data_IF_134113958151
#
_entry.id   IF_134113958151
#
_cell.length_a   1.000
_cell.length_b   1.000
_cell.length_c   1.000
_cell.angle_alpha   90.00
_cell.angle_beta   90.00
_cell.angle_gamma   90.00
#
_symmetry.space_group_name_H-M   'P 1'
#
loop_
_entity.id
_entity.type
_entity.pdbx_description
1 polymer ?
#
# COMPACT_ATOMS: atom_id res chain seq x y z
N UNK A 1 -0.05 -26.65 -2.26
CA UNK A 1 0.37 -28.05 -2.26
C UNK A 1 1.56 -28.27 -2.12
N UNK A 2 2.39 -27.89 -3.25
CA UNK A 2 3.94 -27.99 -3.49
C UNK A 2 4.48 -27.81 -2.28
N UNK A 3 4.62 -26.67 -1.85
CA UNK A 3 5.09 -26.05 -1.04
C UNK A 3 5.01 -26.97 0.35
N UNK A 4 3.71 -27.08 0.63
CA UNK A 4 3.63 -27.80 2.02
C UNK A 4 3.90 -29.50 1.93
N UNK A 5 4.02 -29.82 0.79
CA UNK A 5 5.35 -30.94 0.36
C UNK A 5 6.78 -31.28 0.60
N UNK A 6 6.86 -30.59 0.33
CA UNK A 6 8.14 -29.91 0.59
C UNK A 6 8.97 -29.63 2.03
N UNK A 7 8.01 -28.72 2.88
CA UNK A 7 8.41 -28.84 4.26
C UNK A 7 8.23 -30.05 4.75
N UNK A 8 6.42 -30.54 4.37
CA UNK A 8 6.43 -32.06 5.71
C UNK A 8 7.59 -32.97 4.89
N UNK A 9 8.19 -32.72 4.00
CA UNK A 9 9.08 -34.27 3.21
C UNK A 9 10.82 -33.37 4.27
N UNK A 10 11.06 -31.85 4.22
CA UNK A 10 11.90 -31.69 5.20
C UNK A 10 11.88 -32.01 6.76
N UNK A 11 10.96 -32.03 7.13
CA UNK A 11 10.27 -32.23 8.58
C UNK A 11 10.54 -33.32 8.89
N UNK A 12 10.16 -34.60 7.89
CA UNK A 12 10.40 -36.20 7.92
C UNK A 12 11.51 -36.57 7.47
N UNK A 13 12.10 -36.03 6.69
CA UNK A 13 13.65 -36.83 6.24
C UNK A 13 14.61 -36.32 7.42
N UNK A 14 14.68 -36.76 8.09
CA UNK A 14 16.20 -36.72 9.42
C UNK A 14 16.69 -37.59 9.67
N UNK A 15 18.28 -37.33 9.89
CA UNK A 15 18.94 -38.62 9.63
C UNK A 15 18.64 -39.97 10.86
N UNK A 16 17.99 -39.85 11.85
CA UNK A 16 17.74 -40.91 12.53
C UNK A 16 16.56 -41.57 12.22
N UNK A 17 16.63 -42.89 12.06
CA UNK A 17 15.43 -43.64 11.36
C UNK A 17 14.46 -43.82 12.56
N UNK A 18 14.36 -43.72 14.01
CA UNK A 18 13.18 -43.72 15.07
C UNK A 18 12.86 -42.31 14.88
N UNK A 19 13.35 -41.47 14.86
CA UNK A 19 12.73 -40.14 14.92
C UNK A 19 12.50 -39.39 13.79
N UNK A 20 12.69 -39.99 12.58
CA UNK A 20 11.98 -39.92 11.28
C UNK A 20 10.82 -40.64 11.37
N UNK A 21 10.99 -41.83 11.94
CA UNK A 21 9.45 -42.87 11.79
C UNK A 21 8.37 -42.01 12.45
N UNK A 22 8.60 -41.73 14.10
CA UNK A 22 8.13 -40.83 14.83
C UNK A 22 7.17 -39.57 14.10
N UNK A 23 7.78 -38.76 13.34
CA UNK A 23 7.83 -37.42 12.85
C UNK A 23 6.99 -37.74 11.31
N UNK A 24 7.01 -39.11 11.09
CA UNK A 24 5.97 -39.41 9.75
C UNK A 24 4.31 -40.04 10.71
N UNK A 25 4.46 -40.51 11.74
CA UNK A 25 3.26 -40.78 12.46
C UNK A 25 3.07 -39.41 13.28
N UNK A 26 3.96 -38.70 13.12
CA UNK A 26 2.94 -37.48 13.61
C UNK A 26 2.01 -36.43 12.76
N UNK A 27 2.94 -36.90 11.52
CA UNK A 27 2.28 -35.65 10.15
C UNK A 27 0.91 -36.57 9.58
N UNK A 28 1.16 -37.94 9.69
CA UNK A 28 -0.50 -38.86 9.56
C UNK A 28 -1.20 -38.93 10.79
N UNK A 29 -0.93 -38.75 11.74
CA UNK A 29 -1.85 -38.61 13.09
C UNK A 29 -2.72 -37.15 12.92
N UNK A 30 -1.63 -36.44 12.19
CA UNK A 30 -2.24 -34.54 12.20
C UNK A 30 -3.04 -34.64 10.78
N UNK A 31 -2.78 -35.40 10.06
CA UNK A 31 -3.47 -35.17 8.65
C UNK A 31 -4.98 -36.06 9.00
N UNK A 32 -4.98 -36.91 9.66
CA UNK A 32 -5.71 -38.12 10.21
C UNK A 32 -7.32 -37.28 11.01
N UNK A 33 -6.46 -35.85 11.96
CA UNK A 33 -7.35 -35.46 13.02
C UNK A 33 -7.80 -33.95 12.35
N UNK A 34 -7.34 -33.81 10.62
CA UNK A 34 -7.70 -32.63 10.37
C UNK A 34 -6.81 -31.73 10.69
N UNK A 35 -5.96 -31.47 11.50
CA UNK A 35 -5.20 -30.40 12.31
C UNK A 35 -4.61 -29.47 11.22
N UNK A 36 -4.20 -29.69 10.16
CA UNK A 36 -3.63 -28.86 9.37
C UNK A 36 -4.25 -27.40 8.97
N UNK A 37 -5.88 -28.38 8.59
CA UNK A 37 -6.56 -28.08 8.25
C UNK A 37 -7.01 -26.98 8.65
N UNK A 38 -7.45 -27.15 9.95
CA UNK A 38 -8.24 -26.57 11.28
C UNK A 38 -6.70 -25.55 11.71
N UNK A 39 -5.70 -25.62 11.53
CA UNK A 39 -5.01 -24.50 12.16
C UNK A 39 -4.78 -23.13 10.77
N UNK A 40 -4.99 -24.07 9.34
CA UNK A 40 -4.86 -22.86 8.38
C UNK A 40 -6.53 -22.15 8.35
N UNK A 41 -7.46 -23.08 8.74
CA UNK A 41 -8.72 -22.08 9.09
C UNK A 41 -8.21 -21.30 10.04
N UNK A 42 -7.95 -21.63 10.97
CA UNK A 42 -7.75 -21.20 12.76
C UNK A 42 -7.18 -19.57 12.10
N UNK A 43 -6.00 -19.91 11.08
CA UNK A 43 -5.26 -18.73 10.94
C UNK A 43 -5.82 -17.39 9.72
N UNK A 44 -6.73 -18.22 8.84
CA UNK A 44 -7.60 -17.09 8.37
C UNK A 44 -8.82 -16.50 9.25
N UNK A 45 -9.34 -17.24 10.34
CA UNK A 45 -10.05 -16.60 11.00
C UNK A 45 -9.36 -15.72 11.84
N UNK A 46 -8.39 -15.78 12.29
CA UNK A 46 -7.62 -14.94 13.16
C UNK A 46 -7.47 -13.53 12.47
N UNK A 47 -7.06 -13.83 11.03
CA UNK A 47 -6.83 -12.58 10.21
C UNK A 47 -7.94 -12.31 9.74
N UNK A 48 -8.51 -12.34 9.43
CA UNK A 48 -10.33 -11.73 9.26
C UNK A 48 -11.26 -11.21 10.38
N UNK A 49 -10.50 -11.97 11.75
CA UNK A 49 -10.93 -11.38 12.97
C UNK A 49 -10.67 -10.19 13.63
N UNK A 50 -8.90 -10.02 12.94
CA UNK A 50 -8.36 -8.96 13.11
C UNK A 50 -8.62 -7.73 12.14
N UNK A 51 -8.53 -7.83 10.90
CA UNK A 51 -9.24 -7.02 9.98
C UNK A 51 -10.49 -6.52 10.86
N UNK A 52 -11.69 -7.24 11.02
CA UNK A 52 -12.48 -6.94 11.37
C UNK A 52 -12.68 -6.10 12.65
N UNK A 53 -11.40 -6.43 12.95
CA UNK A 53 -11.84 -5.61 14.48
C UNK A 53 -10.70 -4.50 14.39
N UNK A 54 -10.07 -3.76 13.35
CA UNK A 54 -9.15 -3.03 12.73
C UNK A 54 -10.50 -1.83 11.80
N UNK A 55 -10.94 -2.57 11.29
CA UNK A 55 -12.26 -1.88 10.51
C UNK A 55 -13.05 -1.30 11.38
N UNK A 56 -13.53 -1.78 12.41
CA UNK A 56 -14.78 -2.01 13.90
C UNK A 56 -13.75 -0.30 14.26
N UNK A 57 -12.80 -0.76 14.75
CA UNK A 57 -12.24 0.55 15.65
C UNK A 57 -12.09 1.69 14.75
N UNK A 58 -11.34 1.40 13.40
CA UNK A 58 -11.37 2.77 12.79
C UNK A 58 -13.05 3.32 12.36
N UNK A 59 -14.11 2.46 12.27
CA UNK A 59 -15.69 2.91 11.80
C UNK A 59 -15.91 3.17 13.35
N UNK A 60 -15.62 3.44 14.65
CA UNK A 60 -15.82 3.89 15.88
C UNK A 60 -15.12 5.05 16.13
N UNK A 61 -13.83 5.47 15.55
CA UNK A 61 -13.60 6.77 15.39
C UNK A 61 -14.55 7.71 14.19
N UNK A 62 -15.57 8.50 15.12
CA UNK A 62 -16.23 9.45 14.06
C UNK A 62 -15.52 10.08 13.46
N UNK A 63 -15.96 10.59 11.88
CA UNK A 63 -15.19 11.20 10.80
C UNK A 63 -15.29 12.41 11.23
N UNK A 64 -14.13 13.31 11.10
CA UNK A 64 -13.92 14.66 11.83
C UNK A 64 -15.15 15.35 11.19
N UNK A 65 -15.74 16.38 11.40
CA UNK A 65 -16.88 17.14 11.16
C UNK A 65 -17.04 17.90 9.59
N UNK A 66 -17.68 17.87 9.24
CA UNK A 66 -17.10 18.47 7.17
C UNK A 66 -16.94 19.56 7.29
N UNK A 67 -15.66 19.55 6.62
CA UNK A 67 -14.79 20.63 6.70
C UNK A 67 -14.95 22.59 6.42
N UNK A 68 -16.40 22.87 5.82
CA UNK A 68 -17.48 23.55 5.82
C UNK A 68 -17.34 24.69 6.62
N UNK A 69 -17.34 23.96 8.35
CA UNK A 69 -17.43 24.45 9.46
C UNK A 69 -16.29 24.97 9.83
N UNK A 70 -15.12 24.31 9.61
CA UNK A 70 -13.76 24.41 10.16
C UNK A 70 -13.00 25.65 9.23
N UNK A 71 -13.67 25.74 8.05
CA UNK A 71 -12.68 26.92 7.20
C UNK A 71 -12.60 27.57 7.72
N UNK A 72 -14.14 28.51 8.21
CA UNK A 72 -14.71 29.55 8.49
C UNK A 72 -13.71 30.05 9.62
N UNK A 73 -13.31 29.16 10.47
CA UNK A 73 -12.44 29.56 11.80
C UNK A 73 -11.36 29.63 10.80
N UNK A 74 -10.13 28.80 10.24
CA UNK A 74 -9.14 29.02 9.97
C UNK A 74 -9.14 30.15 8.73
N UNK A 75 -9.80 31.11 8.21
CA UNK A 75 -9.78 31.97 7.42
C UNK A 75 -9.64 32.73 7.88
N UNK A 76 -10.56 33.50 9.52
CA UNK A 76 -10.36 34.71 10.17
C UNK A 76 -9.07 34.74 10.66
N UNK A 77 -7.92 33.59 11.17
CA UNK A 77 -6.62 33.59 12.08
C UNK A 77 -5.91 33.24 10.52
N UNK A 78 -5.41 34.07 9.64
CA UNK A 78 -4.48 34.44 8.84
C UNK A 78 -3.21 33.55 9.46
N UNK A 79 -3.27 32.41 9.39
CA UNK A 79 -2.22 31.20 10.30
C UNK A 79 -2.70 29.96 9.23
N UNK A 80 -2.42 30.14 8.06
CA UNK A 80 -2.11 28.53 7.52
C UNK A 80 -0.79 28.08 8.46
N UNK A 81 -1.26 26.96 9.49
CA UNK A 81 -0.76 26.62 10.20
C UNK A 81 -0.14 25.54 9.45
N UNK A 82 0.46 25.59 8.31
CA UNK A 82 1.65 24.47 7.98
C UNK A 82 2.47 24.44 9.14
N UNK A 83 1.55 23.36 10.32
CA UNK A 83 2.34 23.04 11.22
C UNK A 83 3.63 22.08 10.94
N UNK A 84 4.87 22.78 10.46
CA UNK A 84 5.76 22.76 10.79
C UNK A 84 6.31 20.60 10.47
N UNK A 85 5.77 20.01 9.64
CA UNK A 85 6.10 18.65 9.39
C UNK A 85 6.29 18.53 7.63
N UNK A 86 7.33 18.05 6.96
CA UNK A 86 7.76 18.26 5.66
C UNK A 86 6.41 17.47 4.92
N UNK A 87 6.18 17.75 3.99
CA UNK A 87 5.23 17.43 2.87
C UNK A 87 5.42 15.93 2.26
N UNK A 88 4.76 15.42 2.51
CA UNK A 88 5.11 14.02 2.13
C UNK A 88 4.10 13.07 1.30
N UNK A 89 4.39 12.94 -0.08
CA UNK A 89 3.43 12.30 -1.22
C UNK A 89 4.22 10.98 -1.88
N UNK A 90 3.30 10.02 -1.67
CA UNK A 90 3.63 8.65 -2.31
C UNK A 90 2.89 8.68 -3.75
N UNK A 91 3.18 8.00 -4.64
CA UNK A 91 2.55 7.84 -6.19
C UNK A 91 2.58 6.65 -6.80
N UNK A 92 1.61 6.99 -7.75
CA UNK A 92 2.17 5.68 -8.50
C UNK A 92 2.16 6.24 -10.30
N UNK A 93 2.88 5.28 -10.96
CA UNK A 93 3.30 5.64 -12.41
C UNK A 93 2.46 6.38 -13.46
N UNK A 94 1.67 6.22 -13.66
CA UNK A 94 0.28 7.53 -14.15
C UNK A 94 0.33 8.91 -13.38
N UNK A 95 0.69 8.75 -12.41
CA UNK A 95 0.24 9.83 -11.37
C UNK A 95 1.46 11.31 -12.02
N UNK A 96 2.80 10.45 -11.55
CA UNK A 96 4.01 11.20 -11.80
C UNK A 96 4.01 11.91 -12.70
N UNK A 97 3.56 11.37 -14.40
CA UNK A 97 3.40 12.52 -15.19
C UNK A 97 2.38 13.07 -15.34
N UNK A 98 1.46 12.85 -14.23
CA UNK A 98 0.40 13.60 -14.37
C UNK A 98 1.07 15.71 -13.45
N UNK A 99 1.69 14.82 -12.25
CA UNK A 99 2.38 16.31 -11.76
C UNK A 99 3.31 17.34 -12.40
N UNK A 100 3.55 16.76 -13.99
CA UNK A 100 3.93 17.61 -15.01
C UNK A 100 3.40 18.79 -15.21
N UNK A 101 1.98 19.17 -15.17
CA UNK A 101 1.56 20.68 -14.71
C UNK A 101 2.07 21.33 -13.57
N UNK A 102 2.44 20.95 -12.69
CA UNK A 102 3.00 21.40 -10.98
C UNK A 102 4.56 22.10 -11.62
N UNK A 103 5.12 21.64 -12.87
CA UNK A 103 6.48 22.52 -13.55
C UNK A 103 5.98 23.55 -14.30
N UNK A 104 4.37 24.21 -14.33
CA UNK A 104 4.76 25.39 -15.13
C UNK A 104 4.05 26.66 -14.32
N UNK A 105 4.36 27.64 -15.14
CA UNK A 105 3.65 28.64 -13.79
C UNK A 105 2.19 28.79 -13.75
N UNK A 106 1.54 28.81 -12.52
CA UNK A 106 2.54 29.67 -11.33
C UNK A 106 2.98 28.78 -10.37
N UNK A 107 2.43 27.13 -10.71
CA UNK A 107 2.75 26.53 -9.99
C UNK A 107 4.04 26.15 -9.11
N UNK A 108 5.43 26.24 -10.39
CA UNK A 108 6.67 25.63 -9.86
C UNK A 108 7.33 26.25 -8.94
N UNK A 109 7.44 27.69 -9.17
CA UNK A 109 7.62 29.05 -7.80
C UNK A 109 6.77 29.15 -6.91
N UNK A 110 5.74 28.93 -7.23
CA UNK A 110 4.46 28.78 -5.62
C UNK A 110 4.55 27.41 -4.82
N UNK A 111 5.56 26.15 -4.59
CA UNK A 111 6.01 25.52 -3.82
C UNK A 111 7.27 25.23 -3.35
N UNK A 112 6.84 25.21 -2.14
CA UNK A 112 8.02 25.18 -1.26
C UNK A 112 8.77 23.43 -1.30
N UNK A 113 9.51 23.33 -2.36
CA UNK A 113 10.06 21.66 -2.86
C UNK A 113 10.77 21.56 -1.79
N UNK A 114 11.85 22.38 -1.29
CA UNK A 114 12.75 21.90 -0.21
C UNK A 114 11.48 21.21 1.22
N UNK A 115 10.47 21.53 1.84
CA UNK A 115 10.04 20.77 2.41
C UNK A 115 9.14 19.80 1.94
N UNK A 116 9.35 19.14 0.77
CA UNK A 116 8.89 17.94 0.32
C UNK A 116 9.46 16.36 0.79
N UNK A 117 8.81 15.67 1.15
CA UNK A 117 9.59 14.62 1.43
C UNK A 117 8.26 13.36 0.78
N UNK A 118 9.26 12.33 -0.57
CA UNK A 118 8.60 11.61 -1.31
C UNK A 118 8.69 10.22 -0.87
N UNK A 119 7.93 9.39 -1.32
CA UNK A 119 8.20 7.87 -0.96
C UNK A 119 7.11 6.75 -1.80
N UNK A 120 6.95 5.94 -1.79
CA UNK A 120 6.52 5.10 -2.51
C UNK A 120 5.24 3.92 -2.11
N UNK A 121 4.25 4.61 -3.23
CA UNK A 121 3.24 3.40 -2.24
C UNK A 121 3.25 1.63 -2.37
N UNK A 122 4.04 2.01 -3.68
CA UNK A 122 3.97 0.72 -3.93
C UNK A 122 5.04 0.76 -4.95
N UNK A 123 5.91 -0.38 -5.10
CA UNK A 123 7.58 -0.55 -6.07
C UNK A 123 7.67 -1.85 -6.99
N UNK A 124 7.75 -1.43 -7.81
CA UNK A 124 8.60 -3.07 -8.78
C UNK A 124 9.69 -3.51 -7.95
N UNK A 125 10.18 -4.48 -7.87
CA UNK A 125 11.60 -5.43 -7.28
C UNK A 125 12.45 -5.20 -8.28
N UNK A 126 12.45 -4.23 -9.02
CA UNK A 126 13.53 -4.13 -10.02
C UNK A 126 14.60 -3.62 -10.27
N UNK A 127 15.74 -3.30 -11.05
CA UNK A 127 16.54 -1.91 -10.94
C UNK A 127 15.86 -1.16 -11.50
N UNK A 128 16.86 0.70 -10.61
CA UNK A 128 16.07 1.29 -10.85
C UNK A 128 15.88 2.21 -11.93
N UNK A 129 17.18 0.99 -13.34
CA UNK A 129 16.85 1.66 -14.24
C UNK A 129 16.04 1.15 -15.36
N UNK A 130 15.20 0.31 -14.56
CA UNK A 130 14.16 -0.73 -15.41
C UNK A 130 13.41 -0.01 -15.80
N UNK A 131 12.59 0.01 -16.97
CA UNK A 131 11.35 0.88 -17.67
C UNK A 131 10.48 0.74 -16.51
N UNK A 132 10.12 -0.42 -16.13
CA UNK A 132 8.94 -0.80 -15.42
C UNK A 132 9.04 0.16 -13.46
N UNK A 133 10.20 0.40 -13.27
CA UNK A 133 10.70 0.93 -12.23
C UNK A 133 9.78 2.08 -12.01
N UNK A 134 9.08 2.33 -10.61
CA UNK A 134 8.03 3.71 -10.09
C UNK A 134 9.19 4.77 -10.01
N UNK A 135 9.74 4.31 -9.29
CA UNK A 135 11.48 4.92 -8.97
C UNK A 135 11.67 5.82 -10.41
N UNK A 136 12.48 5.36 -11.36
CA UNK A 136 13.17 5.73 -12.82
C UNK A 136 11.58 6.70 -13.12
N UNK A 137 10.49 6.42 -13.01
CA UNK A 137 9.77 6.93 -13.73
C UNK A 137 9.07 8.15 -13.52
N UNK A 138 9.02 8.02 -11.80
CA UNK A 138 9.08 9.73 -11.10
C UNK A 138 10.08 10.40 -11.16
N UNK A 139 11.60 9.83 -10.84
CA UNK A 139 12.82 10.71 -11.30
C UNK A 139 12.53 11.14 -12.55
N UNK A 140 12.62 10.53 -13.73
CA UNK A 140 12.49 11.35 -15.31
C UNK A 140 11.38 12.31 -15.25
N UNK A 141 10.15 11.82 -15.15
CA UNK A 141 9.01 13.05 -15.34
C UNK A 141 8.86 13.87 -14.46
N UNK A 142 9.34 13.91 -13.23
CA UNK A 142 8.71 14.63 -12.71
C UNK A 142 10.46 15.33 -11.24
N UNK A 143 10.62 14.22 -10.47
CA UNK A 143 11.20 14.78 -9.42
C UNK A 143 12.66 15.29 -9.68
N UNK A 144 12.91 14.95 -10.99
CA UNK A 144 14.65 15.76 -11.44
C UNK A 144 14.47 17.22 -11.61
N UNK A 145 13.60 17.56 -11.95
CA UNK A 145 12.70 19.16 -12.45
C UNK A 145 12.29 19.96 -11.31
N UNK A 146 12.28 19.66 -10.16
CA UNK A 146 12.38 20.66 -9.05
C UNK A 146 13.06 20.55 -7.82
N UNK A 147 13.33 21.17 -7.29
CA UNK A 147 14.25 21.31 -5.42
C UNK A 147 13.87 20.54 -4.88
N UNK A 148 13.47 19.26 -4.91
CA UNK A 148 13.37 18.52 -3.29
C UNK A 148 14.86 17.60 -3.01
N UNK A 149 15.28 18.14 -2.23
CA UNK A 149 16.47 17.26 -1.56
C UNK A 149 16.24 16.21 -1.46
N UNK A 150 17.92 15.16 -2.53
CA UNK A 150 17.52 13.96 -2.27
C UNK A 150 17.82 13.05 -1.39
N UNK A 151 17.92 13.81 -0.42
CA UNK A 151 17.67 12.84 1.17
C UNK A 151 16.25 12.81 1.71
N UNK A 152 15.68 13.49 0.97
CA UNK A 152 13.96 13.46 0.90
C UNK A 152 13.51 12.55 0.34
N UNK A 153 14.05 11.94 -0.75
CA UNK A 153 13.49 11.08 -1.51
C UNK A 153 13.73 9.71 -1.19
N UNK A 154 12.57 9.33 -0.63
CA UNK A 154 13.01 7.58 0.09
C UNK A 154 12.25 6.01 -0.84
N UNK A 155 13.42 5.48 -1.66
CA UNK A 155 13.28 4.39 -2.20
C UNK A 155 13.52 3.42 -1.59
N UNK A 156 12.98 2.19 -2.02
CA UNK A 156 13.23 1.03 -1.88
C UNK A 156 14.90 0.68 -1.92
N UNK A 157 15.72 -0.22 -1.58
CA UNK A 157 17.09 -0.35 -1.06
C UNK A 157 17.03 -1.01 -3.04
N UNK A 158 18.19 -0.53 -3.41
CA UNK A 158 18.87 -0.45 -4.71
C UNK A 158 19.15 -1.77 -4.41
N UNK A 159 20.22 -2.50 -3.93
CA UNK A 159 20.71 -3.32 -4.33
C UNK A 159 20.09 -4.64 -4.15
N UNK A 160 18.85 -5.08 -3.13
CA UNK A 160 17.96 -5.48 -3.30
C UNK A 160 17.07 -5.55 -4.09
N UNK A 161 16.48 -4.86 -4.57
CA UNK A 161 15.69 -4.40 -6.09
C UNK A 161 16.37 -4.88 -6.94
N UNK A 162 17.42 -4.51 -7.25
CA UNK A 162 18.54 -5.25 -8.25
C UNK A 162 18.09 -7.24 -8.53
N UNK A 163 18.77 -6.84 -7.52
CA UNK A 163 18.39 -8.57 -6.88
C UNK A 163 17.00 -9.37 -7.22
N UNK A 164 16.03 -8.56 -7.01
CA UNK A 164 14.50 -8.98 -6.94
C UNK A 164 14.53 -9.54 -6.08
N UNK A 165 14.84 -8.77 -4.45
CA UNK A 165 14.34 -9.34 -3.36
C UNK A 165 13.42 -8.44 -2.79
N UNK A 166 12.43 -9.21 -2.87
CA UNK A 166 11.26 -8.26 -2.47
C UNK A 166 11.29 -7.91 -1.00
N UNK A 167 11.31 -9.50 -0.37
CA UNK A 167 10.88 -9.43 1.18
C UNK A 167 11.88 -8.54 1.75
N UNK A 168 13.48 -8.26 1.82
CA UNK A 168 14.37 -7.37 1.97
C UNK A 168 13.90 -6.08 1.68
N UNK A 169 13.67 -5.89 0.45
CA UNK A 169 13.42 -4.53 -0.10
C UNK A 169 12.11 -4.10 1.07
N UNK A 170 10.60 -4.72 1.23
CA UNK A 170 9.72 -4.39 2.15
C UNK A 170 10.48 -4.40 4.03
N UNK A 171 11.44 -4.78 4.02
CA UNK A 171 11.69 -4.70 5.76
C UNK A 171 12.48 -3.96 5.86
N UNK A 172 13.53 -3.38 4.69
CA UNK A 172 14.26 -1.97 5.06
C UNK A 172 13.66 -0.67 4.48
N UNK A 173 13.05 -0.63 3.79
CA UNK A 173 11.49 0.38 3.81
C UNK A 173 11.20 0.85 4.85
N UNK A 174 10.23 -0.61 5.04
CA UNK A 174 9.94 -0.41 6.78
C UNK A 174 10.56 0.21 7.71
N UNK A 175 11.61 -0.26 7.79
CA UNK A 175 12.99 0.25 8.99
C UNK A 175 13.06 1.59 8.81
N UNK A 176 13.55 2.05 7.39
CA UNK A 176 13.33 3.10 6.65
C UNK A 176 12.08 4.64 7.30
N UNK A 177 10.82 4.01 7.18
CA UNK A 177 9.45 4.80 7.63
C UNK A 177 9.86 4.90 9.13
N UNK A 178 9.64 3.41 9.87
CA UNK A 178 10.12 3.49 11.37
C UNK A 178 10.99 4.27 12.10
N UNK A 179 12.75 4.53 11.44
CA UNK A 179 13.58 5.69 11.62
C UNK A 179 12.70 7.14 11.42
N UNK A 180 12.08 7.29 10.30
CA UNK A 180 11.78 8.53 10.12
C UNK A 180 10.33 8.98 11.10
N UNK A 181 9.90 8.21 11.58
CA UNK A 181 8.68 8.25 12.35
C UNK A 181 9.93 8.50 14.00
N UNK A 182 10.39 7.69 14.39
CA UNK A 182 11.84 8.36 15.68
C UNK A 182 12.02 9.63 15.54
N UNK A 183 12.35 10.23 13.80
CA UNK A 183 13.30 11.41 13.89
C UNK A 183 11.71 12.77 13.71
N UNK A 184 10.14 12.53 14.43
CA UNK A 184 9.78 13.34 14.06
C UNK A 184 9.28 14.20 12.22
N UNK A 185 9.96 13.09 11.33
CA UNK A 185 9.71 13.62 10.29
C UNK A 185 7.98 13.08 9.87
N UNK A 186 7.63 11.93 9.98
CA UNK A 186 6.77 11.04 10.02
C UNK A 186 5.45 11.01 11.55
N UNK A 187 4.69 11.76 11.52
CA UNK A 187 3.45 11.22 12.43
C UNK A 187 3.02 10.23 12.01
N UNK A 188 2.42 9.69 13.59
CA UNK A 188 1.45 7.89 14.02
C UNK A 188 0.02 8.37 13.78
N UNK A 189 -0.60 7.57 13.11
CA UNK A 189 -2.10 7.65 13.13
C UNK A 189 -2.37 6.19 13.75
N UNK A 190 -3.45 6.27 14.60
CA UNK A 190 -3.99 5.16 15.94
C UNK A 190 -5.02 4.78 15.59
N UNK A 191 -5.11 3.52 15.27
CA UNK A 191 -6.45 2.93 15.19
C UNK A 191 -6.54 1.41 16.71
N UNK A 192 -7.16 1.46 16.77
CA UNK A 192 -7.38 0.60 18.32
C UNK A 192 -6.11 0.20 19.20
N UNK A 193 -5.35 -0.64 18.62
CA UNK A 193 -3.79 -1.08 19.71
C UNK A 193 -2.66 -0.75 18.61
N UNK A 194 -3.40 -0.68 17.23
CA UNK A 194 -2.21 -0.35 15.75
C UNK A 194 -1.83 1.00 15.77
N UNK A 195 -0.70 1.27 15.68
CA UNK A 195 -0.32 2.25 15.15
C UNK A 195 0.63 2.19 13.48
N UNK A 196 0.31 3.69 13.15
CA UNK A 196 0.69 3.34 11.11
C UNK A 196 1.29 4.87 10.89
N UNK A 197 2.18 4.93 9.85
CA UNK A 197 2.96 5.85 9.89
C UNK A 197 1.71 6.80 8.91
N UNK A 198 1.43 8.37 9.00
CA UNK A 198 -0.01 9.29 8.25
C UNK A 198 1.22 9.57 7.12
N UNK A 199 0.46 9.96 6.41
CA UNK A 199 1.24 10.29 4.89
C UNK A 199 0.39 12.04 4.83
N UNK A 200 0.57 13.19 4.33
CA UNK A 200 -0.53 14.28 4.00
C UNK A 200 -1.31 13.51 2.90
N UNK A 201 -0.51 13.02 1.32
CA UNK A 201 -1.17 12.92 0.63
C UNK A 201 -0.48 11.04 -0.28
N UNK A 202 -1.31 10.53 -0.53
CA UNK A 202 -0.91 9.24 -1.42
C UNK A 202 -1.90 9.71 -3.19
N UNK A 203 -0.92 9.44 -3.49
CA UNK A 203 -1.64 9.46 -5.22
C UNK A 203 -1.68 8.00 -5.93
N UNK A 204 -2.93 7.31 -5.86
CA UNK A 204 -3.30 6.02 -6.28
C UNK A 204 -3.67 5.56 -7.56
N UNK A 205 -3.42 4.48 -8.23
CA UNK A 205 -3.96 4.43 -9.65
C UNK A 205 -4.87 2.98 -9.21
N UNK A 206 -5.68 2.61 -10.12
CA UNK A 206 -6.93 1.29 -9.91
C UNK A 206 -6.56 0.33 -10.87
N UNK A 207 -6.10 -0.45 -11.06
CA UNK A 207 -5.76 -1.42 -12.36
C UNK A 207 -7.59 -2.00 -12.55
N UNK A 208 -7.21 -2.13 -13.82
CA UNK A 208 -8.87 -2.88 -14.54
C UNK A 208 -9.35 -3.92 -13.53
N UNK A 209 -8.62 -5.02 -12.69
CA UNK A 209 -9.38 -5.86 -11.74
C UNK A 209 -9.32 -5.44 -10.18
N UNK A 210 -9.73 -4.27 -10.28
CA UNK A 210 -9.59 -3.31 -9.03
C UNK A 210 -8.99 -3.52 -8.12
N UNK A 211 -7.25 -3.85 -7.89
CA UNK A 211 -6.70 -3.74 -7.68
C UNK A 211 -5.77 -1.94 -7.54
N UNK A 212 -5.29 -2.18 -6.05
CA UNK A 212 -4.85 -0.65 -6.12
C UNK A 212 -3.22 -0.89 -5.64
N UNK A 213 -2.00 -0.01 -5.75
CA UNK A 213 -1.02 -0.26 -4.98
C UNK A 213 -0.84 -1.39 -5.33
N UNK A 214 -0.02 -2.54 -4.96
CA UNK A 214 0.13 -3.86 -5.04
C UNK A 214 -0.96 -4.73 -4.34
N UNK A 215 -1.53 -4.71 -4.12
CA UNK A 215 -3.10 -5.64 -3.20
C UNK A 215 -3.62 -5.78 -4.34
N UNK A 216 -3.87 -7.12 -4.74
CA UNK A 216 -4.82 -7.57 -5.85
C UNK A 216 -5.70 -8.72 -5.73
N UNK A 217 -6.47 -8.66 -5.52
CA UNK A 217 -7.95 -9.41 -5.81
C UNK A 217 -7.72 -10.71 -4.84
N UNK A 218 -7.99 -11.21 -4.33
CA UNK A 218 -7.58 -13.16 -4.03
C UNK A 218 -6.60 -12.92 -3.45
N UNK A 219 -5.28 -12.02 -3.14
CA UNK A 219 -4.00 -12.26 -2.60
C UNK A 219 -3.86 -11.73 -1.22
N UNK A 220 -2.54 -12.39 -0.32
CA UNK A 220 -3.36 -11.99 1.25
C UNK A 220 -2.77 -10.57 1.50
N UNK A 221 -2.07 -10.12 0.95
CA UNK A 221 -1.52 -9.20 1.29
C UNK A 221 -2.52 -7.82 1.54
N UNK A 222 -3.59 -8.16 1.28
CA UNK A 222 -4.65 -7.11 1.50
C UNK A 222 -4.96 -7.44 3.31
N UNK A 223 -5.05 -8.39 3.58
CA UNK A 223 -4.95 -8.90 5.15
C UNK A 223 -4.16 -8.17 5.86
N UNK A 224 -3.03 -8.69 5.17
CA UNK A 224 -2.09 -7.73 6.40
C UNK A 224 -2.16 -6.19 7.26
N UNK A 225 -2.02 -6.10 8.76
CA UNK A 225 -2.38 -5.23 9.66
C UNK A 225 -1.51 -5.50 10.66
N UNK A 226 -0.36 -5.98 10.45
CA UNK A 226 0.63 -5.73 11.48
C UNK A 226 1.74 -5.20 11.10
N UNK A 227 2.37 -4.99 9.88
CA UNK A 227 3.35 -4.62 9.46
C UNK A 227 2.62 -3.37 8.78
N UNK A 228 3.43 -2.18 8.51
CA UNK A 228 3.51 -1.23 7.47
C UNK A 228 3.87 -1.33 6.14
N UNK A 229 4.74 -2.32 5.78
CA UNK A 229 5.61 -2.14 4.39
C UNK A 229 5.19 -3.94 4.08
N UNK A 230 4.40 -3.99 3.10
CA UNK A 230 4.87 -6.08 2.56
C UNK A 230 5.12 -6.27 1.05
N UNK A 231 4.98 -7.26 1.17
CA UNK A 231 5.69 -7.97 -0.75
C UNK A 231 4.50 -8.96 -0.93
N UNK A 232 4.99 -8.99 -2.07
CA UNK A 232 4.55 -10.22 -3.44
C UNK A 232 5.26 -10.21 -4.44
N UNK A 233 5.62 -11.78 -4.51
CA UNK A 233 6.53 -12.91 -5.52
C UNK A 233 5.89 -13.18 -6.33
N UNK A 234 4.53 -12.83 -6.74
CA UNK A 234 3.70 -14.03 -7.65
C UNK A 234 2.66 -13.00 -7.88
N UNK A 235 2.57 -11.61 -8.29
CA UNK A 235 1.85 -10.87 -8.74
C UNK A 235 0.86 -11.17 -9.85
N UNK A 236 -0.29 -11.36 -10.45
CA UNK A 236 -0.72 -11.70 -11.70
C UNK A 236 0.03 -10.48 -13.06
N UNK A 237 0.32 -9.56 -12.77
CA UNK A 237 0.91 -8.62 -13.57
C UNK A 237 2.71 -8.34 -13.54
N UNK A 238 3.14 -8.52 -14.35
CA UNK A 238 4.22 -8.50 -14.45
C UNK A 238 5.23 -6.78 -14.16
N UNK A 239 6.22 -6.68 -13.48
CA UNK A 239 7.23 -7.29 -13.22
C UNK A 239 6.16 -8.04 -11.74
N UNK A 240 6.82 -9.69 -11.64
CA UNK A 240 6.21 -10.19 -10.70
C UNK A 240 6.10 -9.86 -8.80
N UNK A 241 7.63 -9.78 -8.72
CA UNK A 241 7.91 -9.20 -7.26
C UNK A 241 7.73 -7.48 -7.16
N UNK A 242 7.25 -7.62 -6.04
CA UNK A 242 6.71 -5.88 -5.76
C UNK A 242 7.19 -5.59 -4.50
N UNK A 243 6.90 -4.22 -3.78
CA UNK A 243 6.75 -3.83 -2.65
C UNK A 243 5.46 -3.03 -2.66
N UNK A 244 4.40 -3.26 -1.58
CA UNK A 244 3.54 -2.05 -1.28
C UNK A 244 3.31 -2.01 0.91
N UNK A 245 2.87 -0.66 0.49
CA UNK A 245 1.89 -0.37 1.64
C UNK A 245 1.02 -1.00 2.16
N UNK A 246 0.77 -1.53 3.31
CA UNK A 246 -0.47 -2.26 4.31
C UNK A 246 -1.50 -1.63 3.92
N UNK A 247 -3.03 -1.88 3.47
CA UNK A 247 -4.26 -1.78 3.55
C UNK A 247 -4.12 -0.43 4.35
N UNK A 248 -3.95 -0.98 5.88
CA UNK A 248 -3.84 0.25 7.10
C UNK A 248 -3.06 1.57 6.59
N UNK A 249 -1.68 1.50 6.44
CA UNK A 249 -0.74 2.65 5.96
C UNK A 249 -1.68 3.33 5.04
N UNK A 250 -2.07 2.79 3.73
CA UNK A 250 -2.70 3.24 2.70
C UNK A 250 -4.03 4.35 3.49
N UNK A 251 -4.79 3.20 4.11
CA UNK A 251 -6.26 4.54 4.76
C UNK A 251 -5.82 5.42 5.60
N UNK A 252 -4.40 5.37 6.38
CA UNK A 252 -3.76 6.37 7.29
C UNK A 252 -3.46 7.79 7.00
N UNK A 253 -3.16 8.13 5.89
CA UNK A 253 -3.24 9.00 4.86
C UNK A 253 -4.36 10.16 5.47
N UNK A 254 -4.07 11.57 5.28
CA UNK A 254 -4.63 12.86 5.67
C UNK A 254 -5.78 12.68 4.31
N UNK A 255 -5.10 12.50 3.23
CA UNK A 255 -5.60 12.22 1.80
C UNK A 255 -5.10 11.24 0.62
N UNK A 256 -6.45 10.54 0.32
CA UNK A 256 -5.99 9.29 -0.92
C UNK A 256 -6.97 10.43 -2.22
N UNK A 257 -5.84 10.26 -3.12
CA UNK A 257 -6.16 10.65 -4.60
C UNK A 257 -6.43 9.58 -5.33
N UNK A 258 -7.13 9.07 -5.92
CA UNK A 258 -7.20 7.69 -6.82
C UNK A 258 -7.85 8.37 -8.15
N UNK A 259 -6.88 8.11 -9.08
CA UNK A 259 -7.02 8.62 -10.30
C UNK A 259 -7.00 7.65 -10.99
N UNK A 260 -8.13 7.28 -11.82
CA UNK A 260 -8.48 6.00 -13.05
C UNK A 260 -9.14 6.64 -14.28
N UNK A 261 -8.21 6.71 -15.50
CA UNK A 261 -8.43 6.75 -17.14
C UNK A 261 -8.59 5.41 -17.66
N UNK A 262 -9.08 5.43 -18.68
CA UNK A 262 -9.80 4.15 -19.07
C UNK A 262 -9.23 3.97 -20.88
N UNK A 263 -8.94 2.71 -21.27
CA UNK A 263 -8.31 2.77 -22.60
C UNK A 263 -9.71 2.45 -23.10
N UNK A 264 -11.05 2.34 -23.00
CA UNK A 264 -11.82 1.63 -23.24
C UNK A 264 -12.05 0.05 -23.48
N UNK A 265 -11.07 -0.68 -22.41
CA UNK A 265 -11.13 -1.93 -22.65
C UNK A 265 -12.32 -2.63 -21.84
N UNK A 266 -13.43 -1.33 -21.09
CA UNK A 266 -14.32 -1.93 -20.33
C UNK A 266 -14.49 -2.49 -19.41
N UNK A 267 -13.26 -2.65 -18.79
CA UNK A 267 -12.49 -3.82 -17.54
C UNK A 267 -13.12 -2.48 -16.39
N UNK A 268 -12.01 -1.29 -16.46
CA UNK A 268 -12.14 -0.58 -15.17
C UNK A 268 -13.15 0.08 -14.98
N UNK A 269 -14.30 0.32 -15.88
CA UNK A 269 -15.58 0.88 -16.00
C UNK A 269 -16.76 -0.44 -15.23
N UNK A 270 -16.32 -1.47 -15.24
CA UNK A 270 -16.73 -2.94 -14.20
C UNK A 270 -16.69 -2.92 -13.02
N UNK A 271 -14.83 -2.79 -13.20
CA UNK A 271 -14.73 -2.81 -11.31
C UNK A 271 -15.17 -1.41 -10.61
N UNK A 272 -14.77 -0.27 -11.40
CA UNK A 272 -15.31 0.64 -10.53
C UNK A 272 -16.97 0.82 -10.41
N UNK A 273 -17.66 0.18 -11.42
CA UNK A 273 -19.49 -0.42 -10.83
C UNK A 273 -19.26 -1.56 -9.84
N UNK A 274 -18.86 -2.02 -9.91
CA UNK A 274 -18.69 -2.89 -8.36
C UNK A 274 -18.24 -2.76 -6.98
N UNK A 275 -17.25 -1.65 -7.15
CA UNK A 275 -16.51 -0.88 -5.95
C UNK A 275 -18.23 0.36 -5.32
N UNK A 276 -18.25 1.19 -6.51
CA UNK A 276 -19.40 2.20 -6.02
C UNK A 276 -20.97 1.95 -5.86
N UNK A 277 -21.35 0.37 -7.39
CA UNK A 277 -22.61 0.65 -7.17
C UNK A 277 -22.93 -0.68 -6.10
N UNK A 278 -21.98 -1.01 -6.15
CA UNK A 278 -22.45 -3.31 -5.53
C UNK A 278 -20.93 -3.20 -3.97
N UNK A 279 -20.98 -2.52 -3.41
CA UNK A 279 -19.83 -2.06 -2.25
C UNK A 279 -19.23 -3.62 -2.59
N UNK A 280 -18.58 -3.88 -3.55
CA UNK A 280 -17.99 -5.25 -3.51
C UNK A 280 -16.37 -5.55 -3.14
N UNK A 281 -16.32 -5.15 -1.33
CA UNK A 281 -14.84 -5.14 -0.68
C UNK A 281 -14.02 -6.23 -1.35
N UNK A 282 -14.66 -7.48 -1.76
CA UNK A 282 -13.07 -8.31 -2.52
C UNK A 282 -12.64 -7.58 -3.53
N UNK A 283 -13.32 -6.36 -3.76
CA UNK A 283 -11.65 -5.29 -4.55
C UNK A 283 -10.85 -4.32 -3.73
N UNK A 284 -9.66 -4.51 -3.77
CA UNK A 284 -8.96 -4.16 -2.98
C UNK A 284 -9.43 -2.54 -3.07
N UNK A 285 -9.32 -1.69 -4.39
CA UNK A 285 -9.52 -0.09 -4.08
C UNK A 285 -10.93 0.14 -3.68
N UNK A 286 -12.15 -1.08 -3.47
CA UNK A 286 -13.15 -0.61 -2.78
C UNK A 286 -13.14 -0.07 -0.82
N UNK A 287 -11.94 -0.44 -0.63
CA UNK A 287 -11.68 -0.61 0.97
C UNK A 287 -10.86 0.86 1.14
N UNK A 288 -10.47 1.54 -0.15
CA UNK A 288 -9.40 2.93 -0.14
C UNK A 288 -10.22 3.74 0.82
N UNK A 289 -10.02 4.61 1.84
CA UNK A 289 -10.24 5.55 2.72
C UNK A 289 -9.40 6.35 2.79
N UNK A 290 -9.49 7.41 3.84
CA UNK A 290 -8.74 8.35 4.27
C UNK A 290 -9.06 8.88 5.49
N UNK A 291 -8.12 9.92 6.62
CA UNK A 291 -8.31 10.39 7.66
C UNK A 291 -9.35 11.63 7.25
N UNK A 292 -8.95 11.98 6.32
CA UNK A 292 -9.88 13.50 5.89
C UNK A 292 -10.77 13.79 4.63
N UNK A 293 -9.95 12.96 3.88
CA UNK A 293 -11.02 12.75 2.60
C UNK A 293 -10.42 11.61 1.10
N UNK A 294 -10.94 10.79 1.05
CA UNK A 294 -10.56 10.38 -0.12
C UNK A 294 -11.64 10.74 -1.65
N UNK A 295 -10.43 10.77 -2.27
CA UNK A 295 -11.06 11.56 -4.12
C UNK A 295 -10.78 10.38 -4.92
N UNK A 296 -11.70 10.63 -5.96
CA UNK A 296 -11.73 9.87 -6.84
C UNK A 296 -11.73 10.45 -8.38
N UNK A 297 -10.58 10.56 -9.16
CA UNK A 297 -10.88 11.30 -10.35
C UNK A 297 -10.55 10.42 -11.37
N UNK A 298 -11.89 10.17 -11.50
CA UNK A 298 -12.63 9.71 -13.41
C UNK A 298 -12.78 10.40 -14.30
N UNK A 299 -11.94 9.81 -15.50
CA UNK A 299 -12.02 10.16 -17.11
C UNK A 299 -13.47 9.62 -17.31
N UNK A 300 -14.29 10.47 -18.69
CA UNK A 300 -15.68 9.92 -18.98
C UNK A 300 -15.61 8.28 -19.39
N UNK A 301 -14.74 8.05 -19.48
CA UNK A 301 -14.56 6.19 -19.62
C UNK A 301 -14.11 5.32 -18.78
N UNK A 302 -13.62 5.51 -18.15
CA UNK A 302 -13.38 4.75 -15.99
C UNK A 302 -14.77 5.29 -15.47
N UNK A 303 -15.61 6.37 -15.95
CA UNK A 303 -17.20 6.76 -15.31
C UNK A 303 -18.46 5.86 -15.96
N UNK A 304 -18.25 5.40 -17.23
CA UNK A 304 -19.36 4.96 -18.26
C UNK A 304 -20.33 4.10 -17.45
N UNK A 305 -19.96 3.13 -16.62
CA UNK A 305 -21.02 2.04 -15.87
C UNK A 305 -21.49 2.83 -14.39
N UNK A 306 -21.05 4.09 -14.11
CA UNK A 306 -21.34 5.06 -12.96
C UNK A 306 -23.19 5.12 -12.61
#
# INVERSE_FOLDING_TARGET
MEELREVTYQYTNVADPVESAARRQRVLNGEVQGLMESTAASIVEAEQAAQQAYLAARAAEAPLPLPHQQIARAERQGKMAMQQVGRQAATQLHLALQLSKLLEPPYIDSVEWSKWHVFWVDERVCSYEDPDSNYKLAMDGFLSKVGIPNENIYAIDKHYAADGDAENCAMLYEECLRKLVKQNILPLCTYGKYQYPQFDLQLLGMGPDGHMASLFPGHPQIHVIDKWVTYITDSPKPPRKRITFTLPVINSALYNLMAVCDDHTEQCPRSIAEIFKNNNLALPAANLTAQVEEMWYLDQAAASKL
#
